data_IF_102592473328
#
_entry.id   IF_102592473328
#
_cell.length_a   1.000
_cell.length_b   1.000
_cell.length_c   1.000
_cell.angle_alpha   90.00
_cell.angle_beta   90.00
_cell.angle_gamma   90.00
#
_symmetry.space_group_name_H-M   'P 1'
#
loop_
_entity.id
_entity.type
_entity.pdbx_description
1 polymer ?
#
# COMPACT_ATOMS: atom_id res chain seq x y z
N UNK A 1 -18.07 4.88 7.94
CA UNK A 1 -18.24 5.21 6.19
C UNK A 1 -17.25 3.71 5.54
N UNK A 2 -16.15 4.08 5.61
CA UNK A 2 -15.15 3.44 5.12
C UNK A 2 -15.22 1.43 6.18
N UNK A 3 -14.82 1.60 7.30
CA UNK A 3 -15.26 0.29 7.93
C UNK A 3 -16.59 -0.51 7.60
N UNK A 4 -17.43 0.31 8.00
CA UNK A 4 -18.82 0.09 7.20
C UNK A 4 -18.54 -0.85 5.80
N UNK A 5 -18.33 -0.29 4.85
CA UNK A 5 -17.87 -0.47 3.46
C UNK A 5 -17.21 -2.21 3.26
N UNK A 6 -16.19 -1.80 4.20
CA UNK A 6 -15.03 -2.81 4.28
C UNK A 6 -15.80 -4.44 4.91
N UNK A 7 -16.75 -3.96 6.06
CA UNK A 7 -17.84 -5.04 6.78
C UNK A 7 -18.68 -5.75 5.49
N UNK A 8 -19.36 -4.52 5.23
CA UNK A 8 -20.74 -5.03 4.21
C UNK A 8 -19.94 -5.58 3.00
N UNK A 9 -18.83 -5.73 2.70
CA UNK A 9 -17.90 -7.09 1.74
C UNK A 9 -17.83 -8.37 2.39
N UNK A 10 -18.17 -8.27 3.74
CA UNK A 10 -17.69 -9.76 4.31
C UNK A 10 -16.32 -9.77 5.35
N UNK A 11 -15.74 -8.62 5.17
CA UNK A 11 -14.55 -7.83 6.98
C UNK A 11 -15.38 -8.81 7.85
N UNK A 12 -14.60 -9.68 8.63
CA UNK A 12 -14.89 -10.05 9.90
C UNK A 12 -14.49 -9.11 10.95
N UNK A 13 -13.30 -8.26 10.25
CA UNK A 13 -13.17 -6.73 11.21
C UNK A 13 -13.72 -5.59 11.32
N UNK A 14 -14.36 -5.14 12.36
CA UNK A 14 -15.46 -4.37 12.23
C UNK A 14 -14.63 -2.85 12.42
N UNK A 15 -13.75 -2.22 12.95
CA UNK A 15 -12.91 -1.59 12.38
C UNK A 15 -11.73 -1.11 11.77
N UNK A 16 -11.66 -2.36 10.54
CA UNK A 16 -10.62 -2.45 9.20
C UNK A 16 -10.92 -0.72 8.63
N UNK A 17 -9.93 0.67 8.47
CA UNK A 17 -9.75 1.02 7.64
C UNK A 17 -9.35 1.35 6.39
N UNK A 18 -8.32 0.54 6.43
CA UNK A 18 -7.87 0.34 4.91
C UNK A 18 -6.72 -0.60 5.08
N UNK A 19 -5.83 -0.72 4.22
CA UNK A 19 -4.97 -1.90 3.80
C UNK A 19 -3.84 -1.69 3.32
N UNK A 20 -2.71 -2.45 3.65
CA UNK A 20 -1.22 -1.91 3.55
C UNK A 20 -0.62 -3.21 2.93
N UNK A 21 -0.10 -2.87 1.89
CA UNK A 21 0.92 -3.91 1.32
C UNK A 21 2.28 -3.20 0.44
N UNK A 22 3.29 -3.91 0.42
CA UNK A 22 4.54 -3.21 -0.25
C UNK A 22 4.93 -4.24 -1.53
N UNK A 23 5.24 -3.04 -2.45
CA UNK A 23 5.22 -3.42 -3.71
C UNK A 23 6.88 -3.41 -4.25
N UNK A 24 7.26 -4.58 -5.41
CA UNK A 24 8.89 -4.03 -5.38
C UNK A 24 8.72 -3.53 -6.74
N UNK A 25 9.44 -2.63 -7.44
CA UNK A 25 9.43 -2.32 -8.69
C UNK A 25 10.92 -2.51 -9.38
N UNK A 26 11.14 -3.04 -10.43
CA UNK A 26 12.53 -3.40 -10.61
C UNK A 26 13.64 -2.17 -11.48
N UNK A 27 14.10 -2.25 -11.42
CA UNK A 27 15.51 -1.55 -11.36
C UNK A 27 16.70 -2.13 -12.80
N UNK A 28 17.11 -1.39 -13.29
CA UNK A 28 18.22 -1.78 -14.31
C UNK A 28 19.71 -2.15 -13.38
N UNK A 29 19.94 -3.29 -13.82
CA UNK A 29 21.11 -3.98 -12.80
C UNK A 29 22.09 -2.65 -12.56
N UNK A 30 22.48 -1.94 -11.22
CA UNK A 30 23.47 -1.23 -11.20
C UNK A 30 25.06 -1.68 -11.15
N UNK A 31 25.81 -0.80 -11.37
CA UNK A 31 27.12 -1.24 -12.17
C UNK A 31 28.05 -1.34 -10.66
N UNK A 32 28.01 -0.13 -9.72
CA UNK A 32 28.20 0.14 -8.39
C UNK A 32 27.09 -0.53 -7.23
N UNK A 33 27.71 -1.25 -5.92
CA UNK A 33 26.79 -1.52 -4.81
C UNK A 33 25.64 -2.49 -5.47
N UNK A 34 26.09 -3.55 -6.05
CA UNK A 34 24.92 -4.22 -6.77
C UNK A 34 23.95 -4.81 -5.63
N UNK A 35 24.60 -5.54 -4.76
CA UNK A 35 23.85 -6.29 -3.60
C UNK A 35 22.95 -5.53 -2.99
N UNK A 36 23.18 -4.34 -2.48
CA UNK A 36 22.38 -3.62 -1.59
C UNK A 36 21.26 -3.14 -2.63
N UNK A 37 20.99 -3.52 -3.80
CA UNK A 37 19.56 -3.24 -4.63
C UNK A 37 18.80 -4.35 -4.68
N UNK A 38 20.00 -5.79 -4.96
CA UNK A 38 19.62 -7.29 -4.95
C UNK A 38 18.07 -7.32 -3.79
N UNK A 39 17.27 -7.91 -4.22
CA UNK A 39 16.06 -8.39 -3.50
C UNK A 39 16.05 -9.99 -3.59
N UNK A 40 16.39 -10.37 -2.93
CA UNK A 40 17.46 -12.53 -2.65
C UNK A 40 16.04 -12.91 -3.02
N UNK A 41 14.53 -12.70 -2.34
CA UNK A 41 13.36 -12.91 -2.60
C UNK A 41 12.66 -13.56 -4.04
N UNK A 42 12.75 -11.83 -4.52
CA UNK A 42 12.25 -11.42 -6.04
C UNK A 42 13.34 -12.03 -7.61
N UNK A 43 14.45 -11.95 -6.83
CA UNK A 43 15.88 -12.39 -7.64
C UNK A 43 16.03 -10.99 -8.97
N UNK A 44 15.73 -10.20 -8.75
CA UNK A 44 16.23 -8.83 -9.22
C UNK A 44 16.30 -7.88 -8.88
N UNK A 45 17.32 -6.59 -9.09
CA UNK A 45 17.71 -5.59 -8.82
C UNK A 45 16.52 -4.48 -8.41
N UNK A 46 15.93 -4.19 -7.51
CA UNK A 46 14.80 -3.62 -7.53
C UNK A 46 14.69 -2.29 -6.17
N UNK A 47 13.82 -1.29 -6.19
CA UNK A 47 13.18 -0.17 -5.26
C UNK A 47 12.01 -1.02 -4.53
N UNK A 48 11.88 -0.91 -3.38
CA UNK A 48 11.04 -0.89 -2.10
C UNK A 48 9.88 -0.07 -1.90
N UNK A 49 8.48 -0.30 -1.93
CA UNK A 49 7.75 1.12 -1.31
C UNK A 49 6.80 0.19 -0.88
N UNK A 50 5.89 1.24 0.17
CA UNK A 50 4.40 0.84 0.88
C UNK A 50 3.58 1.49 0.78
N UNK A 51 2.29 1.15 0.60
CA UNK A 51 1.31 2.25 0.00
C UNK A 51 0.24 1.98 1.34
N UNK A 52 -0.69 2.60 1.53
CA UNK A 52 -2.06 1.93 2.26
C UNK A 52 -3.06 2.67 1.44
N UNK A 53 -3.46 1.90 0.84
CA UNK A 53 -4.73 1.92 0.46
C UNK A 53 -6.12 2.22 0.73
N UNK A 54 -7.12 2.44 0.78
CA UNK A 54 -8.70 2.87 1.43
C UNK A 54 -9.54 2.37 0.35
N UNK A 55 -11.18 2.29 1.12
CA UNK A 55 -11.90 1.82 0.11
C UNK A 55 -12.80 2.66 -1.05
N UNK A 56 -12.56 4.13 -0.57
CA UNK A 56 -12.75 4.91 -2.00
C UNK A 56 -11.56 4.81 -3.47
N UNK A 57 -10.46 4.20 -3.07
CA UNK A 57 -9.64 3.78 -3.83
C UNK A 57 -8.81 4.82 -4.21
N UNK A 58 -8.16 5.25 -2.66
CA UNK A 58 -6.81 6.66 -2.87
C UNK A 58 -6.14 5.78 -2.03
N UNK A 59 -5.25 5.66 -2.43
CA UNK A 59 -3.55 5.49 -2.00
C UNK A 59 -3.34 6.78 -0.88
N UNK A 60 -3.72 6.63 0.20
CA UNK A 60 -3.54 7.51 1.29
C UNK A 60 -2.16 7.82 1.95
N UNK A 61 -1.41 6.67 1.89
CA UNK A 61 0.51 7.01 1.91
C UNK A 61 1.01 6.04 0.85
N UNK A 62 1.81 6.73 -0.07
CA UNK A 62 3.21 5.63 -0.75
C UNK A 62 4.48 6.07 -0.37
N UNK A 63 4.90 5.11 0.34
CA UNK A 63 6.43 5.35 1.02
C UNK A 63 7.47 5.21 0.45
N UNK A 64 8.76 5.54 0.16
CA UNK A 64 9.85 4.62 -0.58
C UNK A 64 10.42 5.69 -0.88
N UNK A 65 11.50 5.40 -2.36
CA UNK A 65 12.00 4.41 -2.25
C UNK A 65 12.71 3.85 -1.45
N UNK A 66 12.54 2.48 -0.72
CA UNK A 66 13.70 1.97 -0.27
C UNK A 66 14.58 0.48 -0.80
N UNK A 67 15.89 0.63 -0.56
CA UNK A 67 16.85 -0.39 -1.30
C UNK A 67 15.98 -2.06 -1.10
N UNK A 68 16.13 -2.44 -2.57
CA UNK A 68 14.99 -3.50 -2.16
C UNK A 68 15.74 -4.87 -1.84
N UNK A 69 16.65 -5.10 -0.71
CA UNK A 69 16.99 -5.78 0.33
C UNK A 69 16.47 -5.55 2.08
N UNK A 70 16.08 -4.73 1.89
CA UNK A 70 15.31 -4.19 3.03
C UNK A 70 14.07 -4.84 3.38
N UNK A 71 13.86 -5.22 4.54
CA UNK A 71 12.19 -5.98 5.11
C UNK A 71 11.38 -4.74 5.49
N UNK A 72 10.07 -5.33 4.86
CA UNK A 72 8.97 -4.62 4.80
C UNK A 72 8.21 -4.42 6.28
N UNK A 73 9.08 -4.38 7.28
CA UNK A 73 9.06 -4.06 8.67
C UNK A 73 10.01 -2.81 8.53
N UNK A 74 11.00 -2.68 7.90
CA UNK A 74 12.19 -1.97 7.91
C UNK A 74 11.40 -0.30 7.39
N UNK A 75 10.32 -0.78 6.19
CA UNK A 75 9.48 0.33 5.30
C UNK A 75 8.81 0.79 6.41
N UNK A 76 7.95 0.14 7.37
CA UNK A 76 7.06 0.33 8.35
C UNK A 76 7.58 1.21 9.49
N UNK A 77 8.76 1.28 10.05
CA UNK A 77 9.39 2.07 10.85
C UNK A 77 10.00 3.32 10.54
N UNK A 78 10.71 2.97 8.51
CA UNK A 78 11.34 4.34 8.28
C UNK A 78 10.11 5.80 7.66
N UNK A 79 8.48 4.57 7.29
CA UNK A 79 7.42 5.72 7.10
C UNK A 79 6.40 6.38 7.99
N UNK A 80 7.26 6.23 9.34
CA UNK A 80 6.30 7.04 10.23
C UNK A 80 4.93 6.43 10.12
N UNK A 81 4.37 5.77 9.97
CA UNK A 81 3.07 5.39 9.76
C UNK A 81 2.73 4.99 11.25
N UNK A 82 3.22 4.10 11.86
CA UNK A 82 3.08 3.51 13.23
C UNK A 82 2.30 4.74 14.01
N UNK A 83 3.68 5.81 14.28
CA UNK A 83 3.03 7.41 14.98
C UNK A 83 2.29 8.46 14.09
N UNK A 84 1.61 8.11 13.18
CA UNK A 84 0.90 8.93 12.63
C UNK A 84 -0.39 8.52 12.80
N UNK A 85 -0.69 6.67 13.06
CA UNK A 85 -1.65 5.61 13.38
C UNK A 85 -1.98 6.04 14.93
N UNK A 86 -0.81 6.14 16.01
CA UNK A 86 -1.05 6.72 16.85
C UNK A 86 -2.10 7.53 17.91
N UNK A 87 -1.52 8.56 16.43
CA UNK A 87 -1.55 9.82 17.21
C UNK A 87 -3.50 10.40 16.58
N UNK A 88 -3.74 9.80 15.37
CA UNK A 88 -4.61 9.86 14.10
C UNK A 88 -5.86 8.98 14.26
N UNK A 89 -5.68 7.85 14.67
CA UNK A 89 -6.39 6.53 14.55
C UNK A 89 -7.21 5.76 15.53
N UNK A 90 -7.64 6.77 16.25
CA UNK A 90 -8.26 6.18 17.10
C UNK A 90 -9.49 7.19 17.29
N UNK A 91 -10.66 6.31 17.53
CA UNK A 91 -11.86 7.32 17.96
C UNK A 91 -11.98 7.89 18.72
N UNK A 92 -12.95 8.58 19.29
CA UNK A 92 -13.86 9.99 20.11
C UNK A 92 -13.71 9.60 21.58
N UNK A 93 -13.71 8.20 21.75
CA UNK A 93 -13.53 7.32 22.84
C UNK A 93 -11.83 6.81 22.95
N UNK A 94 -10.97 6.66 21.87
CA UNK A 94 -9.81 6.43 22.25
C UNK A 94 -9.19 4.76 21.67
N UNK A 95 -10.20 4.18 20.84
CA UNK A 95 -10.78 2.92 20.66
C UNK A 95 -9.72 3.20 19.12
N UNK A 96 -8.75 1.92 19.04
CA UNK A 96 -8.03 2.59 17.97
C UNK A 96 -8.94 1.82 16.71
N UNK A 97 -8.47 2.62 15.21
CA UNK A 97 -9.41 1.41 14.29
C UNK A 97 -7.86 0.89 13.56
N UNK A 98 -8.72 0.29 12.48
CA UNK A 98 -6.81 -1.39 12.09
C UNK A 98 -6.84 -0.97 10.44
N UNK A 99 -5.49 -1.19 10.10
CA UNK A 99 -4.62 -1.28 9.06
C UNK A 99 -4.49 -2.79 8.48
N UNK A 100 -5.57 -3.73 7.85
CA UNK A 100 -4.81 -4.95 7.65
C UNK A 100 -4.32 -5.27 6.19
N UNK A 101 -2.67 -5.43 6.65
CA UNK A 101 -1.45 -6.44 5.70
C UNK A 101 -0.97 -7.51 5.40
N UNK A 102 0.09 -7.59 4.72
CA UNK A 102 0.87 -9.00 4.86
C UNK A 102 1.15 -9.14 6.37
N UNK A 103 1.32 -10.54 6.47
CA UNK A 103 1.58 -10.80 7.85
C UNK A 103 3.13 -10.49 7.78
N UNK A 104 3.93 -9.74 7.48
CA UNK A 104 4.86 -9.16 7.66
C UNK A 104 4.66 -7.57 8.51
N UNK A 105 3.25 -6.98 8.66
CA UNK A 105 3.40 -5.87 9.27
C UNK A 105 2.57 -6.42 10.53
N UNK A 106 2.27 -7.60 11.38
CA UNK A 106 1.28 -7.39 12.48
C UNK A 106 2.10 -6.53 13.95
N UNK A 107 1.87 -5.22 14.20
CA UNK A 107 2.23 -4.76 15.19
C UNK A 107 0.65 -4.29 15.65
N UNK A 108 -0.18 -5.15 16.63
CA UNK A 108 -0.87 -4.30 17.17
C UNK A 108 -0.47 -3.31 18.08
N UNK A 109 -1.98 -2.01 18.62
CA UNK A 109 -3.25 -2.39 18.09
C UNK A 109 -3.51 -1.94 16.52
N UNK A 110 -2.94 -1.18 15.90
CA UNK A 110 -2.98 -0.65 14.97
C UNK A 110 -3.10 -1.54 13.28
N UNK A 111 -2.08 -2.47 13.20
CA UNK A 111 -2.07 -3.09 12.35
C UNK A 111 -2.18 -4.77 12.52
N UNK A 112 -3.21 -5.00 12.21
CA UNK A 112 -3.68 -6.25 11.94
C UNK A 112 -2.83 -7.53 10.48
N UNK A 113 -3.07 -8.50 10.99
CA UNK A 113 -2.28 -9.43 9.89
C UNK A 113 -3.31 -10.82 9.53
N UNK A 114 -3.60 -11.83 8.66
CA UNK A 114 -3.19 -12.89 8.69
C UNK A 114 -2.95 -13.72 9.20
N UNK A 115 -3.87 -14.81 10.01
CA UNK A 115 -3.41 -15.33 11.41
C UNK A 115 -1.95 -16.68 10.59
N UNK A 116 -1.36 -17.35 11.33
CA UNK A 116 -0.12 -17.94 10.89
C UNK A 116 0.00 -19.73 11.68
N UNK A 117 0.67 -20.39 11.15
CA UNK A 117 0.77 -21.77 12.00
C UNK A 117 -0.04 -22.85 11.83
N UNK A 118 -1.12 -23.67 12.50
CA UNK A 118 -1.63 -24.39 13.03
C UNK A 118 -3.53 -23.68 12.92
N UNK A 119 -3.82 -23.65 11.83
CA UNK A 119 -4.82 -22.67 11.87
C UNK A 119 -6.36 -23.60 12.03
N UNK A 120 -7.14 -23.17 13.09
CA UNK A 120 -8.27 -23.88 13.37
C UNK A 120 -9.62 -23.12 11.99
N UNK A 121 -10.79 -24.05 11.61
CA UNK A 121 -11.27 -23.70 10.40
C UNK A 121 -11.75 -21.81 10.73
N UNK A 122 -12.05 -21.67 11.74
CA UNK A 122 -12.58 -20.22 11.82
C UNK A 122 -11.24 -19.51 11.71
N UNK A 123 -10.28 -19.56 12.04
CA UNK A 123 -9.07 -18.76 11.68
C UNK A 123 -8.71 -19.21 10.15
N UNK A 124 -8.83 -20.13 9.38
CA UNK A 124 -9.08 -20.04 7.73
C UNK A 124 -10.12 -19.58 7.14
N UNK A 125 -11.10 -19.06 7.82
CA UNK A 125 -12.24 -18.20 7.64
C UNK A 125 -12.07 -16.91 7.39
N UNK A 126 -11.55 -16.61 8.57
CA UNK A 126 -11.38 -15.09 8.51
C UNK A 126 -10.26 -14.60 7.59
N UNK A 127 -9.22 -15.68 7.71
CA UNK A 127 -8.12 -15.28 6.80
C UNK A 127 -8.58 -14.97 5.26
N UNK A 128 -9.64 -16.00 5.01
CA UNK A 128 -9.90 -15.74 3.54
C UNK A 128 -10.92 -14.33 3.20
N UNK A 129 -11.93 -14.28 4.26
CA UNK A 129 -12.49 -13.64 4.18
C UNK A 129 -11.90 -12.05 3.73
N UNK A 130 -10.86 -11.61 4.68
CA UNK A 130 -9.72 -10.59 4.98
C UNK A 130 -8.75 -10.91 3.34
N UNK A 131 -8.78 -11.86 2.72
CA UNK A 131 -7.88 -11.97 1.57
C UNK A 131 -8.68 -11.31 0.93
N UNK A 132 -10.18 -11.60 -0.10
CA UNK A 132 -11.26 -10.96 -0.20
C UNK A 132 -10.77 -9.79 -0.50
N UNK A 133 -10.84 -8.87 0.42
CA UNK A 133 -11.23 -7.05 0.73
C UNK A 133 -9.45 -7.00 0.73
N UNK A 134 -8.20 -7.29 1.14
CA UNK A 134 -7.04 -6.98 0.99
C UNK A 134 -6.72 -6.96 -0.51
N UNK A 135 -7.28 -7.72 -1.31
CA UNK A 135 -6.84 -7.79 -3.42
C UNK A 135 -6.67 -6.31 -3.69
N UNK A 136 -7.62 -5.80 -3.30
CA UNK A 136 -7.91 -4.22 -3.47
C UNK A 136 -6.80 -3.16 -3.62
N UNK A 137 -6.09 -3.07 -3.05
CA UNK A 137 -4.11 -2.78 -3.06
C UNK A 137 -3.58 -3.27 -3.77
N UNK A 138 -3.63 -3.95 -4.79
CA UNK A 138 -3.24 -5.26 -5.30
C UNK A 138 -3.24 -4.71 -7.21
N UNK A 139 -5.07 -4.11 -6.88
CA UNK A 139 -5.32 -3.38 -7.95
C UNK A 139 -4.95 -1.67 -7.98
N UNK A 140 -4.65 -0.98 -6.53
CA UNK A 140 -4.01 0.47 -6.61
C UNK A 140 -2.62 0.22 -7.21
N UNK A 141 -2.24 -0.84 -6.80
CA UNK A 141 -0.55 -1.14 -7.67
C UNK A 141 -0.28 -1.18 -9.14
N UNK A 142 -1.66 -1.85 -9.80
CA UNK A 142 -1.85 -2.08 -11.16
C UNK A 142 -2.18 -0.88 -11.99
N UNK A 143 -3.48 -0.15 -11.36
CA UNK A 143 -3.37 1.00 -12.21
C UNK A 143 -2.33 2.25 -12.15
N UNK A 144 -1.24 2.23 -10.92
CA UNK A 144 -0.36 3.05 -11.55
C UNK A 144 0.53 2.51 -12.51
N UNK A 145 1.07 0.92 -12.62
CA UNK A 145 1.70 0.85 -13.94
C UNK A 145 0.85 0.83 -14.52
N UNK A 146 -0.71 0.52 -15.17
CA UNK A 146 -1.01 0.43 -16.30
C UNK A 146 -1.04 2.13 -16.81
N UNK A 147 -1.40 2.99 -16.07
CA UNK A 147 -1.11 4.67 -16.23
C UNK A 147 0.12 5.36 -16.26
N UNK A 148 1.15 4.97 -16.02
CA UNK A 148 2.37 5.10 -15.97
C UNK A 148 3.16 3.77 -16.27
N UNK A 149 3.58 3.13 -17.17
CA UNK A 149 4.49 2.07 -17.84
C UNK A 149 5.71 2.62 -17.54
N UNK A 150 5.75 3.86 -18.02
CA UNK A 150 7.44 4.04 -17.41
C UNK A 150 7.98 3.48 -15.94
N UNK A 151 7.20 3.48 -14.88
CA UNK A 151 7.85 3.26 -13.44
C UNK A 151 7.89 1.85 -13.52
N UNK A 152 7.90 0.99 -14.24
CA UNK A 152 7.79 -0.22 -14.73
C UNK A 152 8.71 -0.78 -15.26
N UNK A 153 9.31 0.06 -16.57
CA UNK A 153 10.33 -0.25 -17.36
C UNK A 153 11.72 -0.39 -16.71
N UNK A 154 11.80 -1.27 -15.91
CA UNK A 154 13.20 -1.66 -15.64
C UNK A 154 14.72 -1.56 -16.17
N UNK A 155 15.00 -1.25 -17.21
CA UNK A 155 15.88 -0.85 -18.17
C UNK A 155 16.01 0.66 -18.29
N UNK A 156 15.16 1.19 -18.09
CA UNK A 156 15.20 3.06 -18.04
C UNK A 156 15.40 3.14 -16.60
N UNK A 157 14.73 2.52 -15.64
CA UNK A 157 15.20 2.76 -14.70
C UNK A 157 16.93 2.54 -13.80
N UNK A 158 17.95 3.39 -14.54
CA UNK A 158 19.19 3.46 -13.83
C UNK A 158 19.56 4.31 -13.05
N UNK A 159 20.04 3.80 -11.53
CA UNK A 159 20.04 3.84 -10.28
C UNK A 159 21.23 5.08 -10.32
N UNK A 160 22.09 5.09 -11.50
CA UNK A 160 23.37 6.02 -11.49
C UNK A 160 23.33 7.15 -12.35
N UNK A 161 21.97 6.99 -13.37
CA UNK A 161 22.00 8.20 -14.60
C UNK A 161 20.98 9.24 -14.27
N UNK A 162 20.14 8.59 -13.47
CA UNK A 162 18.65 9.52 -13.16
C UNK A 162 18.56 10.98 -12.36
N UNK A 163 18.84 11.61 -13.52
CA UNK A 163 18.93 13.34 -12.24
C UNK A 163 18.02 13.77 -11.68
N UNK A 164 16.95 13.15 -11.70
CA UNK A 164 15.69 12.54 -11.12
C UNK A 164 16.04 11.37 -9.99
N UNK A 165 15.96 11.70 -8.60
CA UNK A 165 16.68 10.30 -7.77
C UNK A 165 15.76 9.48 -7.88
N UNK A 166 16.86 8.05 -8.37
CA UNK A 166 15.42 7.03 -8.84
C UNK A 166 14.38 7.00 -7.66
N UNK A 167 13.00 6.51 -7.81
CA UNK A 167 12.22 5.98 -7.09
C UNK A 167 11.56 7.15 -6.50
N UNK A 168 11.39 8.59 -7.03
CA UNK A 168 10.24 9.26 -6.59
C UNK A 168 9.25 9.41 -7.80
N UNK A 169 10.06 9.29 -8.69
CA UNK A 169 8.79 8.95 -9.72
C UNK A 169 7.61 7.84 -9.58
N UNK A 170 8.19 6.95 -8.87
CA UNK A 170 7.03 6.11 -8.83
C UNK A 170 6.01 6.86 -7.38
N UNK A 171 6.25 7.19 -6.66
CA UNK A 171 5.79 8.02 -5.53
C UNK A 171 4.88 9.30 -6.09
N UNK A 172 5.44 10.15 -7.42
CA UNK A 172 4.61 11.29 -8.17
C UNK A 172 3.60 10.32 -8.80
N UNK A 173 4.17 9.02 -9.31
CA UNK A 173 3.18 8.27 -10.45
C UNK A 173 2.11 8.01 -9.82
N UNK A 174 1.86 7.75 -8.10
CA UNK A 174 0.88 7.30 -7.18
C UNK A 174 -0.12 8.44 -7.06
N UNK A 175 0.31 9.52 -6.84
CA UNK A 175 -0.33 10.82 -6.83
C UNK A 175 -1.16 11.65 -7.84
N UNK A 176 -0.60 11.27 -9.13
CA UNK A 176 -0.66 11.26 -10.58
C UNK A 176 -2.19 10.40 -10.66
N UNK A 177 -1.49 8.99 -9.94
CA UNK A 177 -2.37 8.11 -10.36
C UNK A 177 -4.13 8.37 -9.19
N UNK A 178 -3.97 9.00 -8.33
CA UNK A 178 -4.77 9.37 -7.19
C UNK A 178 -6.08 10.85 -7.70
N UNK A 179 -5.11 11.70 -8.23
CA UNK A 179 -6.08 12.89 -9.07
C UNK A 179 -6.48 12.36 -10.14
N UNK A 180 -6.06 10.94 -11.06
CA UNK A 180 -6.87 10.47 -11.90
C UNK A 180 -8.13 9.59 -11.38
N UNK A 181 -8.02 8.85 -9.98
CA UNK A 181 -9.06 8.09 -9.60
C UNK A 181 -10.28 9.41 -9.40
N UNK A 182 -9.50 10.36 -8.58
CA UNK A 182 -10.66 12.07 -8.23
C UNK A 182 -11.58 12.17 -9.58
N UNK A 183 -10.84 11.69 -10.84
CA UNK A 183 -11.79 12.44 -11.42
C UNK A 183 -13.06 10.92 -12.72
N UNK A 184 -11.96 9.76 -12.79
CA UNK A 184 -12.72 8.98 -13.43
C UNK A 184 -13.04 7.65 -12.95
N UNK A 185 -13.02 7.87 -11.64
CA UNK A 185 -12.99 6.65 -10.34
C UNK A 185 -11.97 5.33 -10.67
N UNK A 186 -12.07 4.31 -9.78
CA UNK A 186 -11.30 3.38 -10.37
C UNK A 186 -11.95 2.06 -9.62
N UNK A 187 -11.41 0.83 -10.48
CA UNK A 187 -12.09 -0.81 -9.39
C UNK A 187 -11.93 -0.61 -7.77
N UNK A 188 -11.20 0.13 -6.75
CA UNK A 188 -11.87 -0.31 -5.64
C UNK A 188 -12.75 0.30 -5.20
N UNK A 189 -12.98 1.44 -5.35
CA UNK A 189 -14.29 2.54 -5.49
C UNK A 189 -15.42 1.63 -5.35
N UNK A 190 -15.52 1.10 -6.69
CA UNK A 190 -16.45 0.61 -7.11
C UNK A 190 -17.11 -0.69 -6.88
N UNK A 191 -15.96 -1.46 -5.72
CA UNK A 191 -15.92 -2.39 -5.30
C UNK A 191 -16.80 -2.75 -3.92
N UNK A 192 -15.80 -1.07 -3.21
CA UNK A 192 -16.66 -1.03 -1.95
C UNK A 192 -18.25 -0.38 -2.09
N UNK A 193 -18.14 0.27 -2.77
CA UNK A 193 -19.12 1.22 -3.35
C UNK A 193 -19.27 2.89 -2.42
N UNK A 194 -17.54 3.19 -2.45
CA UNK A 194 -17.30 4.38 -1.53
C UNK A 194 -16.75 4.98 -3.35
N UNK A 195 -17.38 6.14 -3.26
CA UNK A 195 -16.28 7.49 -4.02
C UNK A 195 -15.24 7.88 -3.66
N UNK A 196 -14.69 8.29 -4.55
CA UNK A 196 -13.15 8.88 -4.45
C UNK A 196 -13.67 10.35 -4.16
N UNK A 197 -12.41 11.13 -3.21
CA UNK A 197 -12.98 12.77 -3.22
C UNK A 197 -12.59 13.28 -4.42
N UNK A 198 -13.16 14.37 -4.52
CA UNK A 198 -12.75 15.74 -5.40
C UNK A 198 -11.12 15.62 -5.55
N UNK A 199 -10.32 16.18 -6.53
CA UNK A 199 -9.82 16.57 -7.11
C UNK A 199 -8.86 17.90 -5.72
N UNK A 200 -9.71 18.74 -5.62
CA UNK A 200 -9.81 20.17 -4.78
C UNK A 200 -9.76 19.62 -3.27
N UNK A 201 -10.81 18.39 -2.78
CA UNK A 201 -10.11 18.12 -1.87
C UNK A 201 -8.84 16.88 -1.43
N UNK A 202 -8.90 16.50 -2.62
CA UNK A 202 -7.50 15.40 -2.35
C UNK A 202 -6.42 16.13 -1.96
N UNK A 203 -6.65 17.57 -3.05
CA UNK A 203 -4.93 18.20 -3.01
C UNK A 203 -4.46 18.51 -1.91
N UNK A 204 -5.64 19.34 -1.37
CA UNK A 204 -6.34 20.13 -0.11
C UNK A 204 -5.57 19.27 1.09
N UNK A 205 -5.76 18.01 1.27
CA UNK A 205 -5.63 17.19 2.29
C UNK A 205 -6.64 17.01 2.97
N UNK A 206 -7.70 18.03 2.73
CA UNK A 206 -8.70 17.30 3.55
C UNK A 206 -9.83 16.20 2.64
N UNK A 207 -9.32 15.54 1.79
CA UNK A 207 -10.28 14.44 1.41
C UNK A 207 -9.67 13.30 1.97
#
# INVERSE_FOLDING_TARGET
MFCEAIQDMGSPLDRCWGFIDGTVRAIARPWRMQRLWYNGWKRKHALKYQAVDTPDGISRQLWGPMLGRRHDVALLGESALLQSMQQWFNDDAGTPYYIYGDPAYQIPPWLMAPFKGVLTPEMQAFNTDMRACRVTVEWGFGKIVALWPYVDYAKKQQAALSSCGLGKQYSVAGILTNCHSCFYGNSTSKYFGVGPPSLGRYLSGEG
#
